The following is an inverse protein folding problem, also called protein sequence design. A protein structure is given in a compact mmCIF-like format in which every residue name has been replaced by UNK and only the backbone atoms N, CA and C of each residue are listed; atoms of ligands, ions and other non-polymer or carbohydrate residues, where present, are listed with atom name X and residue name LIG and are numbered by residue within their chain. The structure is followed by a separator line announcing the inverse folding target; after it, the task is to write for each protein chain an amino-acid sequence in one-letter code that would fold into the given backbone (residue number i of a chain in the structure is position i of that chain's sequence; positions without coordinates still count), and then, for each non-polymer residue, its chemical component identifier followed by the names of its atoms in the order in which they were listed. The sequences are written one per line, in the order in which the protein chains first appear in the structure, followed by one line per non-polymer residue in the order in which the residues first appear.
data_IF_958962899198
#
_entry.id   IF_958962899198
#
_cell.length_a   1.000
_cell.length_b   1.000
_cell.length_c   1.000
_cell.angle_alpha   90.00
_cell.angle_beta   90.00
_cell.angle_gamma   90.00
#
_symmetry.space_group_name_H-M   'P 1'
#
loop_
_entity.id
_entity.type
_entity.pdbx_description
1 polymer ?
#
# COMPACT_ATOMS: atom_id res chain seq x y z
N UNK A 1 -4.24 -7.67 4.48
CA UNK A 1 -4.01 -6.44 5.68
C UNK A 1 -3.54 -6.00 5.51
N UNK A 2 -3.44 -4.21 5.75
CA UNK A 2 -2.04 -3.30 5.81
C UNK A 2 -2.21 -2.83 7.71
N UNK A 3 -1.26 -2.13 8.21
CA UNK A 3 -0.49 -2.67 9.56
C UNK A 3 -1.41 -1.65 10.50
N UNK A 4 -1.45 -0.95 9.30
CA UNK A 4 -2.79 0.76 10.24
C UNK A 4 -4.25 -0.26 10.27
N UNK A 5 -4.53 -1.20 9.94
CA UNK A 5 -5.60 -2.28 10.23
C UNK A 5 -5.28 -3.10 11.52
N UNK A 6 -4.15 -3.62 11.54
CA UNK A 6 -4.12 -4.14 13.08
C UNK A 6 -3.73 -3.21 13.84
N UNK A 7 -3.35 -2.34 13.52
CA UNK A 7 -3.41 -1.73 15.07
C UNK A 7 -4.42 -0.80 15.49
N UNK A 8 -5.79 -0.77 14.79
CA UNK A 8 -7.08 -0.44 14.99
C UNK A 8 -7.55 -1.03 14.78
N UNK A 9 -7.21 -2.03 14.80
CA UNK A 9 -8.52 -4.03 14.97
C UNK A 9 -7.85 -4.01 16.91
N UNK A 10 -6.67 -3.63 17.22
CA UNK A 10 -6.21 -3.98 18.34
C UNK A 10 -6.66 -3.25 19.67
N UNK A 11 -6.53 -2.35 19.18
CA UNK A 11 -7.47 -0.65 19.83
C UNK A 11 -9.26 -0.91 19.95
N UNK A 12 -9.42 -1.66 19.56
CA UNK A 12 -11.14 -2.13 19.24
C UNK A 12 -10.92 -3.89 20.00
N UNK A 13 -10.11 -3.86 20.66
CA UNK A 13 -9.99 -5.25 21.31
C UNK A 13 -10.01 -6.53 20.53
N UNK A 14 -9.45 -6.59 19.06
CA UNK A 14 -9.88 -7.42 18.49
C UNK A 14 -8.28 -8.34 18.46
N UNK A 15 -7.81 -9.56 18.88
CA UNK A 15 -6.60 -10.52 19.04
C UNK A 15 -6.43 -10.85 18.15
N UNK A 16 -5.43 -9.78 16.76
CA UNK A 16 -5.20 -9.87 15.83
C UNK A 16 -3.74 -9.68 15.80
N UNK A 17 -3.19 -10.56 14.70
CA UNK A 17 -1.44 -9.92 14.44
C UNK A 17 -1.20 -10.32 13.33
N UNK A 18 -0.21 -9.42 12.87
CA UNK A 18 0.31 -9.75 11.26
C UNK A 18 1.89 -10.61 11.95
N UNK A 19 1.65 -11.56 11.06
CA UNK A 19 2.81 -12.79 10.80
C UNK A 19 3.33 -12.68 9.64
N UNK A 20 3.18 -12.20 8.75
CA UNK A 20 4.14 -12.16 7.16
C UNK A 20 4.07 -10.65 6.46
N UNK A 21 5.01 -10.21 6.61
CA UNK A 21 4.99 -8.99 5.65
C UNK A 21 5.53 -9.26 4.00
N UNK A 22 4.47 -9.06 3.17
CA UNK A 22 4.34 -9.19 1.84
C UNK A 22 4.72 -8.24 1.36
N UNK A 23 4.31 -6.88 1.48
CA UNK A 23 5.41 -5.31 1.20
C UNK A 23 6.24 -4.46 1.79
N UNK A 24 7.42 -4.88 1.80
CA UNK A 24 8.54 -4.17 2.21
C UNK A 24 8.38 -3.09 2.44
N UNK A 25 7.90 -2.43 0.97
CA UNK A 25 7.23 -0.54 1.26
C UNK A 25 6.44 -0.29 1.14
N UNK A 26 5.74 0.74 1.72
CA UNK A 26 4.40 0.94 1.74
C UNK A 26 4.35 1.43 0.29
N UNK A 27 3.13 0.70 -0.52
CA UNK A 27 2.98 1.11 -2.15
C UNK A 27 2.07 1.78 -2.44
N UNK A 28 2.26 3.56 -1.68
CA UNK A 28 0.94 3.93 -1.75
C UNK A 28 1.73 5.26 -2.53
N UNK A 29 0.90 5.97 -3.52
CA UNK A 29 2.04 7.15 -4.21
C UNK A 29 0.65 8.61 -4.80
N UNK A 30 1.25 9.43 -4.94
CA UNK A 30 0.45 10.30 -5.13
C UNK A 30 0.85 10.94 -6.52
N UNK A 31 0.23 10.61 -7.77
CA UNK A 31 0.43 11.05 -9.19
C UNK A 31 -0.24 12.39 -9.47
N UNK A 32 0.40 13.04 -9.99
CA UNK A 32 0.26 14.59 -10.66
C UNK A 32 0.24 15.00 -12.26
N UNK A 33 -0.51 15.74 -12.92
CA UNK A 33 -0.15 16.12 -14.34
C UNK A 33 0.88 16.97 -14.44
N UNK A 34 1.59 16.59 -15.04
CA UNK A 34 3.25 17.34 -15.23
C UNK A 34 3.37 18.92 -15.00
N UNK A 35 2.12 19.73 -15.44
CA UNK A 35 1.61 21.15 -15.20
C UNK A 35 1.85 21.43 -14.17
N UNK A 36 1.07 20.78 -13.41
CA UNK A 36 1.06 21.19 -11.81
C UNK A 36 2.58 21.58 -10.96
N UNK A 37 3.37 20.55 -11.63
CA UNK A 37 4.83 20.99 -11.31
C UNK A 37 5.20 20.56 -9.63
N UNK A 38 4.49 19.42 -8.93
CA UNK A 38 4.41 18.82 -8.10
C UNK A 38 5.70 18.01 -7.54
N UNK A 39 6.55 18.53 -7.22
CA UNK A 39 7.91 17.82 -6.49
C UNK A 39 8.04 17.11 -5.64
N UNK A 40 7.86 17.65 -4.34
CA UNK A 40 7.87 17.25 -3.14
C UNK A 40 6.16 17.74 -2.29
N UNK A 41 6.46 16.84 -1.24
CA UNK A 41 5.08 16.88 -0.32
C UNK A 41 4.38 17.84 -0.05
N UNK A 42 5.16 18.96 0.12
CA UNK A 42 4.83 20.73 0.49
C UNK A 42 3.85 21.22 -0.52
N UNK A 43 4.31 20.99 -1.96
CA UNK A 43 3.44 21.49 -3.04
C UNK A 43 2.09 20.84 -3.02
N UNK A 44 1.97 19.90 -2.53
CA UNK A 44 0.50 19.67 -2.15
C UNK A 44 -0.80 20.54 -1.44
N UNK A 45 -0.13 21.58 -0.86
CA UNK A 45 -0.50 22.83 -0.26
C UNK A 45 -1.79 23.02 -1.22
N UNK A 46 -2.77 23.46 -0.95
CA UNK A 46 -4.24 23.77 -1.62
C UNK A 46 -4.51 23.14 -2.38
N UNK A 47 -4.03 21.88 -2.71
CA UNK A 47 -4.45 21.37 -3.46
C UNK A 47 -5.73 20.10 -3.38
N UNK A 48 -6.58 19.93 -4.51
CA UNK A 48 -7.45 18.97 -4.65
C UNK A 48 -6.85 17.64 -4.79
N UNK A 49 -7.30 16.67 -4.34
CA UNK A 49 -6.82 15.40 -4.04
C UNK A 49 -7.58 14.42 -3.97
N UNK A 50 -8.04 13.53 -5.45
CA UNK A 50 -9.01 12.74 -5.43
C UNK A 50 -7.83 11.21 -5.00
N UNK A 51 -8.62 10.27 -4.10
CA UNK A 51 -8.61 8.93 -3.53
C UNK A 51 -10.21 8.39 -3.10
N UNK A 52 -9.18 7.06 -2.82
CA UNK A 52 -10.66 6.18 -2.99
C UNK A 52 -12.13 6.63 -1.65
N UNK A 53 -11.41 6.63 -0.75
CA UNK A 53 -11.76 7.36 0.60
C UNK A 53 -11.26 8.16 1.52
N UNK A 54 -11.89 7.79 2.69
CA UNK A 54 -10.82 8.43 3.76
C UNK A 54 -10.82 7.08 4.75
N UNK A 55 -10.05 6.36 4.27
CA UNK A 55 -9.97 5.07 4.89
C UNK A 55 -8.88 4.32 4.23
N UNK A 56 -8.18 3.39 4.82
CA UNK A 56 -7.47 2.25 4.09
C UNK A 56 -5.88 3.14 3.61
N UNK A 57 -5.43 2.22 2.96
CA UNK A 57 -3.89 2.46 2.77
C UNK A 57 -3.67 3.52 2.32
N UNK A 58 -4.56 4.15 1.25
CA UNK A 58 -4.68 5.05 -0.07
C UNK A 58 -4.61 6.61 1.10
N UNK A 59 -5.57 6.64 1.60
CA UNK A 59 -6.01 7.65 3.14
C UNK A 59 -4.45 7.68 4.03
N UNK A 60 -4.31 6.64 4.90
CA UNK A 60 -2.99 6.74 5.75
C UNK A 60 -2.18 7.08 4.53
N UNK A 61 -1.42 6.76 3.42
CA UNK A 61 0.00 7.33 2.86
C UNK A 61 -0.06 8.37 2.85
N UNK A 62 -1.41 9.20 1.82
CA UNK A 62 -1.83 10.63 2.14
C UNK A 62 -1.69 11.28 3.07
N UNK A 63 -1.38 11.10 4.34
CA UNK A 63 -1.49 11.45 5.38
C UNK A 63 -0.11 11.69 6.02
N UNK A 64 0.39 10.39 5.57
CA UNK A 64 2.11 10.01 6.12
C UNK A 64 2.78 11.31 5.43
N UNK A 65 2.56 11.40 4.16
CA UNK A 65 3.05 12.38 2.85
C UNK A 65 2.39 13.66 3.14
N UNK A 66 1.53 13.94 3.85
CA UNK A 66 1.41 15.61 4.25
C UNK A 66 2.19 15.73 5.47
N UNK A 67 1.99 15.23 6.22
CA UNK A 67 2.83 14.88 7.48
C UNK A 67 4.54 15.35 7.72
N UNK A 68 4.61 14.66 6.43
CA UNK A 68 6.56 14.93 6.30
C UNK A 68 6.48 16.00 6.02
N UNK A 69 5.84 16.40 5.19
CA UNK A 69 5.82 18.25 5.16
C UNK A 69 5.48 19.04 6.16
N UNK A 70 5.13 18.88 7.24
CA UNK A 70 4.57 19.57 8.04
C UNK A 70 2.61 20.08 7.55
N UNK A 71 2.51 19.53 6.71
CA UNK A 71 0.82 19.59 6.79
C UNK A 71 0.06 18.89 7.16
N UNK A 72 -1.40 19.30 7.02
CA UNK A 72 -2.35 18.24 7.54
C UNK A 72 -3.37 18.25 6.47
N UNK A 73 -4.21 17.40 6.80
CA UNK A 73 -5.56 17.24 5.81
C UNK A 73 -6.26 18.63 6.01
N UNK A 74 -6.29 19.39 6.45
CA UNK A 74 -7.30 20.83 6.30
C UNK A 74 -5.92 21.42 5.56
N UNK A 75 -4.99 21.27 5.24
CA UNK A 75 -4.12 22.01 3.92
C UNK A 75 -4.47 21.73 2.56
N UNK A 76 -5.53 20.46 2.32
CA UNK A 76 -5.30 20.02 1.16
C UNK A 76 -6.97 19.91 0.83
N UNK A 77 -7.68 19.58 0.00
CA UNK A 77 -8.63 19.22 -0.48
C UNK A 77 -9.12 17.66 -0.88
N UNK A 78 -9.50 17.26 -0.31
CA UNK A 78 -9.79 15.56 -0.05
C UNK A 78 -11.65 15.19 -1.04
N UNK A 79 -11.10 14.36 -2.13
CA UNK A 79 -12.16 14.02 -3.04
C UNK A 79 -12.01 12.70 -3.16
N UNK A 80 -13.44 11.89 -2.23
CA UNK A 80 -13.46 10.58 -2.24
C UNK A 80 -14.30 9.98 -3.75
N UNK A 81 -13.51 9.63 -4.25
CA UNK A 81 -13.77 9.53 -6.22
C UNK A 81 -14.21 7.93 -6.04
N UNK A 82 -14.42 7.22 -5.19
CA UNK A 82 -14.24 5.64 -5.27
C UNK A 82 -12.78 4.94 -5.85
N UNK A 83 -12.97 3.59 -6.20
CA UNK A 83 -12.13 3.16 -6.75
C UNK A 83 -11.60 3.89 -8.25
N UNK A 84 -11.73 4.99 -8.91
CA UNK A 84 -12.00 5.19 -9.94
C UNK A 84 -10.99 5.95 -10.67
N UNK A 85 -9.41 5.89 -9.94
CA UNK A 85 -8.52 6.89 -9.90
C UNK A 85 -7.48 7.15 -10.98
N UNK A 86 -7.92 6.00 -11.88
CA UNK A 86 -7.53 6.10 -13.73
C UNK A 86 -8.77 6.41 -13.97
N UNK A 87 -9.37 6.53 -14.63
CA UNK A 87 -10.54 6.84 -15.23
C UNK A 87 -10.70 8.97 -14.86
N UNK A 88 -11.02 9.42 -13.58
CA UNK A 88 -10.53 10.68 -13.03
C UNK A 88 -9.24 10.99 -13.41
N UNK A 89 -8.45 10.29 -13.09
CA UNK A 89 -7.01 11.37 -13.99
C UNK A 89 -6.98 11.44 -15.17
N UNK A 90 -6.97 10.35 -16.06
CA UNK A 90 -7.21 9.98 -17.35
C UNK A 90 -8.27 11.33 -18.16
N UNK A 91 -9.08 11.77 -17.72
CA UNK A 91 -10.03 12.68 -17.94
C UNK A 91 -10.13 13.82 -17.40
N UNK A 92 -9.39 13.90 -16.36
CA UNK A 92 -8.64 15.51 -16.08
C UNK A 92 -9.80 15.96 -14.52
N UNK A 93 -11.18 14.92 -13.95
CA UNK A 93 -11.54 15.12 -13.03
C UNK A 93 -10.92 15.62 -12.18
N UNK A 94 -9.55 14.95 -11.40
CA UNK A 94 -8.74 15.02 -10.53
C UNK A 94 -7.11 14.80 -11.33
N UNK A 95 -6.88 16.18 -11.21
CA UNK A 95 -5.53 16.40 -11.93
C UNK A 95 -4.68 16.15 -10.69
N UNK A 96 -4.94 15.10 -9.52
CA UNK A 96 -3.76 14.85 -8.37
C UNK A 96 -4.74 13.47 -7.86
N UNK A 97 -4.20 12.50 -7.52
CA UNK A 97 -4.82 11.35 -7.19
C UNK A 97 -3.86 10.64 -6.74
N UNK A 98 -4.55 9.70 -5.83
CA UNK A 98 -3.81 8.60 -4.46
C UNK A 98 -3.78 7.07 -5.41
N UNK A 99 -2.78 6.27 -5.50
CA UNK A 99 -2.85 5.39 -6.06
C UNK A 99 -1.96 4.20 -5.48
N UNK A 100 -1.79 3.10 -5.53
CA UNK A 100 -1.10 2.06 -5.63
C UNK A 100 0.30 2.28 -6.72
N UNK A 101 1.61 2.58 -6.35
CA UNK A 101 2.50 2.85 -7.42
C UNK A 101 2.54 1.47 -8.01
N UNK A 102 2.89 0.50 -8.13
CA UNK A 102 2.49 -0.62 -9.24
C UNK A 102 1.50 -1.00 -9.92
N UNK A 103 0.30 -0.22 -10.10
CA UNK A 103 -0.74 -0.52 -10.44
C UNK A 103 -1.78 0.89 -11.56
N UNK A 104 -2.22 1.80 -10.59
CA UNK A 104 -2.75 2.82 -11.48
C UNK A 104 -1.55 3.58 -12.63
N UNK A 105 -0.11 4.14 -12.06
CA UNK A 105 0.87 4.90 -13.29
C UNK A 105 0.62 3.92 -13.82
N UNK A 106 0.53 2.80 -13.86
CA UNK A 106 1.14 1.88 -15.15
C UNK A 106 -0.02 1.87 -16.83
N UNK A 107 -0.85 1.38 -15.78
CA UNK A 107 -2.26 1.64 -16.47
C UNK A 107 -2.99 3.19 -17.04
N UNK A 108 -2.28 4.06 -16.74
CA UNK A 108 -2.32 5.28 -17.29
C UNK A 108 -1.28 5.83 -18.22
N UNK A 109 -0.42 5.11 -18.51
CA UNK A 109 1.18 5.23 -19.17
C UNK A 109 0.88 4.78 -20.62
N UNK A 110 0.25 3.14 -19.80
CA UNK A 110 -0.27 2.33 -21.36
C UNK A 110 -1.18 3.30 -22.11
N UNK A 111 -2.13 3.81 -21.35
CA UNK A 111 -2.73 4.71 -22.61
C UNK A 111 -2.11 6.38 -23.28
N UNK A 112 -0.52 6.52 -23.00
CA UNK A 112 -0.04 7.86 -23.40
C UNK A 112 -0.59 8.70 -22.13
N UNK A 113 -0.81 8.36 -20.80
CA UNK A 113 -1.21 9.88 -20.34
C UNK A 113 -0.11 9.96 -19.10
N UNK A 114 0.64 11.54 -19.39
CA UNK A 114 1.70 11.99 -18.55
C UNK A 114 1.61 11.85 -17.12
N UNK A 115 2.30 11.64 -16.51
CA UNK A 115 2.15 11.40 -15.15
C UNK A 115 4.03 12.01 -14.35
N UNK A 116 3.78 12.66 -13.03
CA UNK A 116 4.50 13.04 -11.93
C UNK A 116 4.35 11.85 -10.76
N UNK A 117 4.92 11.24 -10.01
CA UNK A 117 4.65 10.60 -9.15
C UNK A 117 5.56 11.25 -7.66
N UNK A 118 5.06 11.01 -6.63
CA UNK A 118 5.66 10.81 -5.18
C UNK A 118 5.16 9.76 -4.46
N UNK A 119 6.14 9.02 -4.02
CA UNK A 119 6.05 7.91 -3.77
C UNK A 119 6.63 7.96 -1.95
N UNK A 120 5.44 7.56 -0.75
CA UNK A 120 5.28 7.32 0.07
C UNK A 120 6.44 6.82 0.61
N UNK A 121 6.96 5.96 0.16
CA UNK A 121 8.38 5.11 1.12
C UNK A 121 9.33 5.57 0.59
N UNK A 122 9.33 6.99 -0.02
CA UNK A 122 10.70 7.78 -0.17
C UNK A 122 10.88 9.03 0.53
N UNK A 123 9.61 8.91 1.74
CA UNK A 123 9.56 9.79 3.09
C UNK A 123 9.00 9.37 4.03
N UNK A 124 8.54 8.09 4.20
CA UNK A 124 8.18 7.37 5.71
C UNK A 124 8.25 5.91 5.24
N UNK A 125 8.83 5.27 6.15
CA UNK A 125 9.13 4.18 6.32
C UNK A 125 7.48 3.40 7.19
N UNK A 126 6.80 3.01 6.81
CA UNK A 126 5.17 2.34 7.19
C UNK A 126 4.96 0.75 6.41
N UNK A 127 4.86 0.54 7.78
CA UNK A 127 3.81 -1.32 8.00
C UNK A 127 2.88 -0.99 6.54
N UNK A 128 3.49 -1.69 6.04
CA UNK A 128 2.78 -2.35 4.81
C UNK A 128 1.64 -3.69 4.55
N UNK A 129 0.81 -3.91 3.25
CA UNK A 129 0.29 -5.28 3.26
C UNK A 129 0.53 -6.52 3.38
N UNK A 130 -0.08 -7.31 4.17
CA UNK A 130 0.94 -8.87 4.67
C UNK A 130 -0.58 -9.49 5.14
N UNK A 131 -0.07 -10.71 5.80
CA UNK A 131 -1.12 -11.69 6.41
C UNK A 131 -1.37 -11.39 7.57
N UNK A 132 -2.13 -11.35 8.14
CA UNK A 132 -2.86 -11.16 9.79
C UNK A 132 -3.58 -12.37 10.13
N UNK A 133 -3.64 -13.10 11.10
CA UNK A 133 -3.99 -13.90 12.05
C UNK A 133 -4.44 -13.55 13.48
N UNK A 134 -5.61 -14.77 13.55
CA UNK A 134 -5.65 -14.49 15.16
C UNK A 134 -4.70 -14.70 16.14
N UNK A 135 -4.46 -14.60 17.24
CA UNK A 135 -4.01 -15.05 18.78
C UNK A 135 -4.31 -16.54 18.88
N UNK A 136 -5.35 -16.93 18.83
CA UNK A 136 -5.79 -18.13 18.49
C UNK A 136 -5.23 -18.85 18.18
N UNK A 137 -5.71 -18.83 16.65
CA UNK A 137 -4.91 -19.66 15.30
C UNK A 137 -3.30 -19.70 15.44
N UNK A 138 -2.48 -18.72 15.68
CA UNK A 138 -1.07 -19.01 16.37
C UNK A 138 -0.60 -19.85 17.32
N UNK A 139 -1.74 -19.73 18.20
CA UNK A 139 -1.73 -20.47 19.41
C UNK A 139 -1.58 -22.38 19.13
N UNK A 140 -3.27 -21.86 18.72
CA UNK A 140 -4.06 -23.66 18.54
C UNK A 140 -2.93 -24.67 17.14
N UNK A 141 -2.93 -23.41 15.85
CA UNK A 141 -2.40 -24.21 14.83
C UNK A 141 -1.17 -23.37 14.51
N UNK A 142 0.16 -23.19 15.53
CA UNK A 142 1.18 -22.43 15.09
C UNK A 142 2.06 -23.08 13.73
N UNK A 143 1.76 -24.84 13.28
CA UNK A 143 2.09 -25.65 12.28
C UNK A 143 1.41 -25.00 10.94
N UNK A 144 0.21 -24.70 11.13
CA UNK A 144 -0.30 -24.02 9.90
C UNK A 144 0.20 -22.56 9.60
N UNK A 145 0.18 -21.64 10.28
CA UNK A 145 0.29 -20.21 10.20
C UNK A 145 2.15 -20.23 9.60
N UNK A 146 2.67 -21.22 9.80
CA UNK A 146 4.07 -21.59 9.63
C UNK A 146 4.48 -22.13 7.95
N UNK A 147 3.79 -23.13 8.11
CA UNK A 147 3.64 -23.60 6.46
C UNK A 147 3.05 -22.32 5.48
N UNK A 148 1.81 -21.51 5.59
CA UNK A 148 1.31 -20.70 4.91
C UNK A 148 2.86 -19.53 4.76
N UNK A 149 2.77 -19.42 5.85
CA UNK A 149 4.36 -17.78 5.70
C UNK A 149 5.61 -19.08 5.05
N UNK A 150 5.61 -20.35 4.68
CA UNK A 150 6.69 -20.44 3.67
C UNK A 150 6.00 -20.99 2.40
N UNK A 151 4.91 -20.82 2.17
CA UNK A 151 4.16 -21.02 1.01
C UNK A 151 4.25 -19.56 0.12
N UNK A 152 3.91 -18.54 0.95
CA UNK A 152 3.95 -17.10 0.48
C UNK A 152 5.16 -16.64 0.42
N UNK A 153 6.37 -16.96 0.71
CA UNK A 153 7.82 -16.33 0.60
C UNK A 153 7.88 -17.70 -0.82
N UNK A 154 7.87 -18.47 -0.97
CA UNK A 154 8.35 -19.23 -1.90
C UNK A 154 7.69 -18.50 -3.31
N UNK A 155 6.45 -18.34 -2.76
CA UNK A 155 5.26 -18.03 -4.11
C UNK A 155 5.91 -16.41 -4.47
N UNK A 156 6.02 -15.32 -3.74
CA UNK A 156 6.73 -14.42 -3.75
C UNK A 156 8.45 -14.69 -4.34
N UNK A 157 9.15 -15.04 -3.72
CA UNK A 157 10.30 -15.58 -4.32
C UNK A 157 10.24 -16.26 -5.89
N UNK A 158 9.30 -17.05 -5.64
CA UNK A 158 9.24 -17.65 -7.48
C UNK A 158 8.78 -16.54 -8.41
N UNK A 159 7.91 -16.04 -8.13
CA UNK A 159 7.08 -15.24 -8.97
C UNK A 159 8.20 -13.64 -9.04
N UNK A 160 9.18 -13.21 -8.57
CA UNK A 160 10.64 -12.23 -9.11
C UNK A 160 11.52 -12.82 -9.54
N UNK A 161 11.61 -14.84 -9.33
CA UNK A 161 12.74 -15.10 -10.23
C UNK A 161 12.01 -15.68 -11.50
N UNK A 162 10.62 -15.88 -11.83
CA UNK A 162 10.12 -16.43 -13.01
C UNK A 162 9.05 -15.63 -13.60
N UNK A 163 8.52 -14.20 -13.33
CA UNK A 163 7.12 -13.54 -13.82
C UNK A 163 6.68 -14.01 -14.94
N UNK A 164 6.93 -14.53 -16.32
CA UNK A 164 6.33 -15.02 -17.11
C UNK A 164 5.25 -15.98 -16.71
N UNK A 165 6.02 -17.45 -15.64
CA UNK A 165 5.55 -18.40 -15.42
C UNK A 165 4.55 -17.95 -14.40
N UNK A 166 4.59 -16.66 -13.09
CA UNK A 166 3.80 -16.76 -12.24
C UNK A 166 2.71 -15.61 -12.87
N UNK A 167 3.01 -15.00 -13.95
CA UNK A 167 1.77 -14.84 -15.07
C UNK A 167 0.95 -15.80 -15.66
N UNK A 168 1.06 -16.43 -16.18
CA UNK A 168 0.55 -17.79 -16.83
C UNK A 168 -0.07 -18.51 -15.74
N UNK A 169 0.11 -18.76 -14.38
CA UNK A 169 -0.17 -18.94 -13.34
C UNK A 169 -1.49 -18.51 -12.95
N UNK A 170 -1.35 -17.28 -12.96
CA UNK A 170 -2.34 -16.08 -12.03
C UNK A 170 -3.39 -16.15 -12.98
N UNK A 171 -3.49 -16.29 -14.55
CA UNK A 171 -4.65 -16.33 -15.33
C UNK A 171 -5.56 -18.19 -15.11
N UNK A 172 -5.16 -18.32 -14.31
CA UNK A 172 -5.67 -20.02 -13.59
C UNK A 172 -6.72 -18.94 -12.67
N UNK A 173 -6.07 -18.76 -12.63
CA UNK A 173 -6.90 -18.07 -10.70
C UNK A 173 -7.54 -16.47 -10.38
N UNK A 174 -7.08 -16.06 -11.13
CA UNK A 174 -7.39 -14.27 -11.47
C UNK A 174 -8.26 -14.61 -12.80
N UNK A 175 -9.91 -14.07 -12.28
CA UNK A 175 -10.78 -13.53 -13.54
C UNK A 175 -10.52 -12.83 -13.93
N UNK A 176 -10.72 -13.14 -15.31
CA UNK A 176 -10.74 -11.73 -16.79
C UNK A 176 -8.94 -11.74 -16.90
N UNK A 177 -8.05 -11.98 -16.06
CA UNK A 177 -6.65 -12.03 -16.45
C UNK A 177 -6.44 -12.06 -17.70
N UNK A 178 -6.65 -13.15 -18.77
CA UNK A 178 -6.43 -13.86 -19.76
C UNK A 178 -6.93 -12.85 -21.27
N UNK A 179 -8.09 -11.99 -20.15
CA UNK A 179 -8.23 -11.12 -21.78
C UNK A 179 -8.37 -9.65 -21.27
N UNK A 180 -7.42 -9.25 -20.74
CA UNK A 180 -6.45 -7.88 -20.30
C UNK A 180 -5.24 -8.05 -21.25
N UNK A 181 -4.64 -6.95 -21.74
CA UNK A 181 -3.34 -6.87 -22.17
C UNK A 181 -2.05 -7.20 -21.11
N UNK A 182 -2.21 -8.58 -22.06
CA UNK A 182 -0.82 -9.14 -20.91
C UNK A 182 0.61 -7.99 -20.60
N UNK A 183 0.59 -7.85 -21.73
CA UNK A 183 2.30 -6.29 -21.46
C UNK A 183 1.66 -5.54 -20.47
N UNK A 184 0.62 -4.46 -20.29
CA UNK A 184 0.22 -4.18 -19.27
C UNK A 184 0.14 -4.89 -18.10
N UNK A 185 -0.38 -5.70 -18.00
CA UNK A 185 -0.42 -6.86 -16.67
C UNK A 185 0.81 -7.24 -16.51
N UNK A 186 2.10 -7.50 -17.22
CA UNK A 186 3.30 -8.16 -16.71
C UNK A 186 3.54 -6.68 -16.39
N UNK A 187 3.63 -5.67 -16.77
CA UNK A 187 4.37 -4.24 -16.30
C UNK A 187 3.81 -3.97 -14.63
N UNK A 188 2.26 -3.87 -14.54
CA UNK A 188 1.76 -4.03 -13.25
C UNK A 188 2.50 -5.31 -12.30
N UNK A 189 2.70 -6.45 -12.55
CA UNK A 189 3.32 -7.43 -11.94
C UNK A 189 4.69 -7.37 -11.71
N UNK A 190 5.49 -6.71 -12.47
CA UNK A 190 7.21 -6.75 -12.16
C UNK A 190 7.23 -5.35 -11.41
N UNK A 191 6.39 -4.43 -11.33
CA UNK A 191 6.10 -2.77 -10.70
C UNK A 191 6.23 -3.25 -9.48
N UNK A 192 4.92 -4.01 -9.38
CA UNK A 192 4.68 -4.77 -7.83
C UNK A 192 5.63 -5.52 -6.91
N UNK A 193 6.41 -6.16 -7.78
CA UNK A 193 7.17 -7.28 -7.09
C UNK A 193 8.86 -6.15 -6.49
N UNK A 194 8.96 -4.86 -7.28
CA UNK A 194 9.88 -4.21 -6.71
C UNK A 194 9.13 -4.06 -4.89
N UNK A 195 8.30 -3.94 -4.64
CA UNK A 195 7.84 -3.21 -3.16
C UNK A 195 7.74 -4.81 -2.29
N UNK A 196 8.48 -5.72 -2.79
CA UNK A 196 8.35 -6.86 -2.66
C UNK A 196 9.88 -7.89 -1.63
N UNK A 197 10.49 -7.13 -2.57
CA UNK A 197 11.83 -7.35 -2.76
C UNK A 197 12.48 -6.52 -1.09
N UNK A 198 13.12 -7.59 -0.16
CA UNK A 198 13.79 -8.21 0.83
C UNK A 198 15.36 -8.89 0.86
N UNK A 199 15.84 -8.83 2.12
CA UNK A 199 16.88 -9.46 2.55
C UNK A 199 15.99 -11.21 3.11
N UNK A 200 14.82 -10.43 3.68
CA UNK A 200 14.17 -11.47 4.16
C UNK A 200 13.18 -11.64 4.19
N UNK A 201 12.23 -12.71 2.95
CA UNK A 201 10.99 -12.50 2.51
C UNK A 201 9.85 -12.99 3.75
N UNK A 202 9.19 -11.38 3.92
CA UNK A 202 8.12 -11.86 5.02
C UNK A 202 8.62 -11.51 6.76
N UNK A 203 9.54 -10.54 6.60
CA UNK A 203 10.31 -10.11 7.78
C UNK A 203 9.69 -8.32 8.09
N UNK A 204 8.54 -8.08 9.06
CA UNK A 204 8.55 -6.94 9.71
C UNK A 204 8.89 -6.14 10.21
N UNK A 205 9.60 -5.13 9.70
CA UNK A 205 10.22 -4.06 10.75
C UNK A 205 9.53 -3.74 11.91
N UNK A 206 10.52 -3.49 12.81
CA UNK A 206 9.35 -2.78 13.99
C UNK A 206 9.65 -1.18 13.93
N UNK A 207 10.78 -0.82 13.15
CA UNK A 207 10.64 1.09 12.90
C UNK A 207 9.37 1.24 12.11
N UNK A 208 8.65 0.65 11.05
CA UNK A 208 7.61 0.83 10.22
C UNK A 208 6.60 0.57 10.93
N UNK A 209 6.36 -0.12 12.09
CA UNK A 209 5.21 -0.11 13.06
C UNK A 209 5.18 0.99 14.05
N UNK A 210 6.51 1.36 14.75
CA UNK A 210 6.98 2.65 15.46
C UNK A 210 5.98 3.49 14.82
N UNK A 211 6.33 3.96 13.50
CA UNK A 211 6.34 5.19 12.57
C UNK A 211 4.68 4.93 12.38
N UNK A 212 4.22 3.85 12.09
CA UNK A 212 2.46 3.65 11.77
C UNK A 212 1.93 4.06 13.01
N UNK A 213 1.89 3.45 14.44
CA UNK A 213 1.70 3.78 15.23
C UNK A 213 1.33 5.49 15.87
N UNK A 214 2.42 6.49 15.49
CA UNK A 214 2.50 7.16 15.61
C UNK A 214 1.74 8.25 15.15
N UNK A 215 2.03 7.75 13.31
CA UNK A 215 0.53 8.26 12.49
C UNK A 215 -0.54 8.49 12.88
N UNK A 216 -0.72 7.09 13.00
CA UNK A 216 -2.38 7.30 13.71
C UNK A 216 -2.86 7.80 14.75
N UNK A 217 -2.02 7.99 15.97
CA UNK A 217 -2.10 9.30 16.81
C UNK A 217 -2.17 10.81 16.05
N UNK A 218 -0.75 11.00 15.24
CA UNK A 218 -1.26 11.98 14.91
C UNK A 218 -2.51 12.39 13.88
N UNK A 219 -3.00 11.19 13.69
CA UNK A 219 -4.25 11.58 12.81
C UNK A 219 -5.50 11.11 13.51
N UNK A 220 -5.59 11.46 14.90
CA UNK A 220 -6.29 10.81 16.08
C UNK A 220 -7.03 9.76 15.94
N UNK A 221 -6.90 8.83 14.92
CA UNK A 221 -7.37 7.65 14.86
C UNK A 221 -7.22 6.73 16.10
N UNK A 222 -6.35 6.96 16.67
CA UNK A 222 -6.12 6.07 18.36
C UNK A 222 -5.78 7.02 19.28
N UNK A 223 -6.36 6.66 20.36
CA UNK A 223 -5.55 7.68 21.55
C UNK A 223 -5.00 8.35 21.69
N UNK A 224 -3.76 7.35 21.72
CA UNK A 224 -2.20 6.88 22.45
C UNK A 224 -1.79 5.86 21.58
N UNK A 225 -0.14 5.80 21.23
CA UNK A 225 0.62 4.92 21.35
C UNK A 225 0.04 3.44 21.76
N UNK A 226 -0.05 2.68 21.26
CA UNK A 226 0.10 1.06 21.68
C UNK A 226 0.84 0.00 21.86
N UNK A 227 0.78 -0.96 22.25
CA UNK A 227 1.76 -1.71 22.57
C UNK A 227 2.21 -2.76 21.45
N UNK A 228 2.93 -2.67 21.23
CA UNK A 228 3.20 -3.11 19.24
C UNK A 228 4.02 -4.72 19.88
N UNK A 229 4.01 -5.22 21.30
CA UNK A 229 4.99 -6.51 21.52
C UNK A 229 3.88 -7.11 20.89
N UNK A 230 2.45 -7.51 20.55
CA UNK A 230 1.52 -8.24 19.84
C UNK A 230 1.36 -8.00 18.52
N UNK A 231 1.20 -6.70 18.13
CA UNK A 231 1.24 -6.47 16.93
C UNK A 231 1.45 -7.26 15.60
N UNK A 232 2.84 -7.62 15.73
CA UNK A 232 2.88 -8.67 14.66
C UNK A 232 4.34 -9.58 15.27
N UNK A 233 4.68 -10.78 14.69
CA UNK A 233 5.88 -11.69 14.85
C UNK A 233 6.79 -11.25 14.32
#
# INVERSE_FOLDING_TARGET
ASGEQVLLARTQGLPVMYTFAWYQQFPISIISTPELNIKEPADLRGQKIGLPGLFGANYIGLQALLFSAGLTAADVTMDAIGFNQVEAFATGQNNIVVVYSGNEPIQLQAQGVALTELRVADYVQLTANGIISSEKTIAEEPDLVRALSRALARGIEDTIANPDEAYEISTKFVDNLADMDKDVQMQILMSSTEFWVAEQTGYSDPQAWENMNDLLVKMELIPAPIDLSKAFT
#
